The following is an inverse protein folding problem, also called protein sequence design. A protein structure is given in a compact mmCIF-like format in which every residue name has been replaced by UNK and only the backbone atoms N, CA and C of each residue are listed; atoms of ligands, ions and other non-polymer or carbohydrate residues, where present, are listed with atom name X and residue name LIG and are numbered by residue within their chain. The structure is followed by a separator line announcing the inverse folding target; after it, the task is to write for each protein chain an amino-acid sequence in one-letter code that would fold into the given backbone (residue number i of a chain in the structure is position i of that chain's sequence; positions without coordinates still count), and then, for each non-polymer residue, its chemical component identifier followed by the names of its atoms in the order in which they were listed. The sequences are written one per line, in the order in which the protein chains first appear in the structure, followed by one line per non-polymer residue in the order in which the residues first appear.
data_IF_155888369814
#
_entry.id   IF_155888369814
#
_cell.length_a   1.000
_cell.length_b   1.000
_cell.length_c   1.000
_cell.angle_alpha   90.00
_cell.angle_beta   90.00
_cell.angle_gamma   90.00
#
_symmetry.space_group_name_H-M   'P 1'
#
loop_
_entity.id
_entity.type
_entity.pdbx_description
1 polymer ?
#
# COMPACT_ATOMS: atom_id res chain seq x y z
N UNK A 1 53.35 42.48 -3.87
CA UNK A 1 52.67 41.55 -3.24
C UNK A 1 52.02 40.25 -3.74
N UNK A 2 52.01 39.42 -4.26
CA UNK A 2 51.38 38.26 -4.69
C UNK A 2 50.97 37.36 -3.77
N UNK A 3 49.39 36.79 -3.33
CA UNK A 3 49.19 35.72 -2.44
C UNK A 3 48.74 34.80 -3.42
N UNK A 4 49.34 33.78 -3.64
CA UNK A 4 48.83 32.32 -3.91
C UNK A 4 47.83 31.49 -3.63
N UNK A 5 46.57 31.02 -3.82
CA UNK A 5 46.03 30.37 -3.42
C UNK A 5 46.61 28.88 -3.34
N UNK A 6 46.22 28.55 -1.90
CA UNK A 6 46.81 26.70 -1.63
C UNK A 6 45.96 26.04 -2.21
N UNK A 7 46.35 25.29 -3.12
CA UNK A 7 45.49 24.43 -3.88
C UNK A 7 45.60 22.92 -2.52
N UNK A 8 44.44 22.69 -2.07
CA UNK A 8 44.58 21.05 -1.33
C UNK A 8 43.83 20.07 -1.84
N UNK A 9 44.81 19.86 -2.86
CA UNK A 9 44.25 17.93 -3.25
C UNK A 9 44.74 17.27 -2.49
N UNK A 10 43.26 17.19 -1.77
CA UNK A 10 43.76 15.91 -0.97
C UNK A 10 42.52 14.45 -1.99
N UNK A 11 43.43 13.25 -1.63
CA UNK A 11 43.04 12.34 -2.67
C UNK A 11 41.59 11.12 -1.58
N UNK A 12 40.38 11.90 -2.03
CA UNK A 12 39.96 10.84 -1.45
C UNK A 12 40.24 9.59 -1.08
N UNK A 13 40.10 9.20 0.42
CA UNK A 13 40.51 7.72 1.13
C UNK A 13 39.09 7.11 0.95
N UNK A 14 38.65 5.92 0.51
CA UNK A 14 37.96 5.33 1.29
C UNK A 14 37.50 5.08 2.81
N UNK A 15 36.73 5.13 3.40
CA UNK A 15 36.35 5.02 4.99
C UNK A 15 36.76 3.33 5.12
N UNK A 16 37.31 2.93 5.18
CA UNK A 16 37.52 1.46 5.56
C UNK A 16 36.82 1.18 7.60
N UNK A 17 35.77 0.70 7.55
CA UNK A 17 35.53 0.08 8.91
C UNK A 17 36.36 -0.16 9.69
N UNK A 18 36.93 -0.25 11.11
CA UNK A 18 37.99 -0.84 11.81
C UNK A 18 37.30 -2.65 12.11
N UNK A 19 38.05 -3.61 12.12
CA UNK A 19 37.77 -5.16 11.93
C UNK A 19 37.49 -5.12 13.67
N UNK A 20 36.27 -5.50 13.77
CA UNK A 20 35.15 -5.62 15.06
C UNK A 20 35.79 -6.89 15.87
N UNK A 21 36.77 -6.32 16.87
CA UNK A 21 37.39 -6.98 17.46
C UNK A 21 36.81 -7.90 18.32
N UNK A 22 37.10 -9.12 18.16
CA UNK A 22 35.51 -10.32 19.05
C UNK A 22 35.78 -10.10 20.26
N UNK A 23 34.82 -9.77 21.23
CA UNK A 23 34.12 -10.26 22.91
C UNK A 23 33.40 -11.30 22.77
N UNK A 24 33.88 -12.13 22.68
CA UNK A 24 33.39 -13.50 23.42
C UNK A 24 32.17 -13.04 24.98
N UNK A 25 31.03 -13.07 24.70
CA UNK A 25 30.44 -13.08 25.64
C UNK A 25 29.44 -13.88 25.30
N UNK A 26 29.25 -15.32 26.08
CA UNK A 26 28.67 -16.27 25.97
C UNK A 26 27.22 -16.11 26.74
N UNK A 27 26.12 -15.72 26.17
CA UNK A 27 24.74 -15.71 26.77
C UNK A 27 23.95 -16.19 25.05
N UNK A 28 24.22 -17.85 24.67
CA UNK A 28 23.43 -18.26 24.23
C UNK A 28 21.98 -18.58 24.93
N UNK A 29 21.51 -17.70 24.72
CA UNK A 29 20.04 -18.10 24.89
C UNK A 29 19.08 -18.25 23.66
N UNK A 30 18.87 -19.65 23.51
CA UNK A 30 18.93 -20.56 22.45
C UNK A 30 17.10 -19.58 22.26
N UNK A 31 16.88 -18.17 21.81
CA UNK A 31 15.99 -18.19 21.14
C UNK A 31 15.62 -18.28 19.53
N UNK A 32 15.58 -19.98 20.10
CA UNK A 32 14.74 -20.50 18.48
C UNK A 32 14.33 -19.82 17.69
N UNK A 33 14.98 -19.32 16.42
CA UNK A 33 13.80 -18.63 15.46
C UNK A 33 13.07 -19.63 15.19
N UNK A 34 12.78 -20.43 15.07
CA UNK A 34 11.79 -21.99 15.20
C UNK A 34 10.02 -20.96 15.36
N UNK A 35 10.36 -19.77 15.64
CA UNK A 35 8.84 -19.32 16.01
C UNK A 35 8.13 -18.58 15.09
N UNK A 36 9.01 -18.52 13.60
CA UNK A 36 8.55 -18.05 12.31
C UNK A 36 8.00 -19.22 11.50
N UNK A 37 8.42 -20.10 11.22
CA UNK A 37 8.08 -21.58 10.85
C UNK A 37 6.67 -22.27 11.07
N UNK A 38 5.80 -21.75 11.98
CA UNK A 38 4.83 -22.35 12.27
C UNK A 38 3.70 -21.47 11.76
N UNK A 39 3.74 -21.14 10.55
CA UNK A 39 2.78 -20.28 9.55
C UNK A 39 1.64 -21.61 9.27
N UNK A 40 0.91 -22.17 9.99
CA UNK A 40 0.35 -23.23 9.66
C UNK A 40 -0.49 -23.39 7.94
N UNK A 41 0.47 -24.13 7.44
CA UNK A 41 -0.24 -25.00 5.96
C UNK A 41 -1.76 -24.94 6.28
N UNK A 42 -2.81 -23.89 6.73
CA UNK A 42 -4.08 -23.77 6.58
C UNK A 42 -4.46 -23.39 5.34
N UNK A 43 -5.51 -24.24 4.21
CA UNK A 43 -5.28 -23.44 3.27
C UNK A 43 -6.02 -22.61 3.29
N UNK A 44 -5.94 -21.34 1.99
CA UNK A 44 -6.84 -20.13 2.08
C UNK A 44 -7.66 -20.34 2.13
N UNK A 45 -8.42 -19.36 3.32
CA UNK A 45 -9.62 -19.58 2.87
C UNK A 45 -10.14 -18.67 2.00
N UNK A 46 -11.55 -19.49 1.29
CA UNK A 46 -12.49 -18.74 0.13
C UNK A 46 -13.32 -17.77 0.68
N UNK A 47 -13.86 -16.87 -0.53
CA UNK A 47 -14.40 -15.95 0.29
C UNK A 47 -16.27 -16.60 0.86
N UNK A 48 -16.34 -17.76 0.40
CA UNK A 48 -17.78 -18.22 0.47
C UNK A 48 -17.23 -19.13 2.05
N UNK A 49 -16.78 -19.33 2.29
CA UNK A 49 -15.95 -19.65 3.63
C UNK A 49 -16.33 -18.34 4.66
N UNK A 50 -15.80 -17.12 4.05
CA UNK A 50 -15.47 -16.19 5.22
C UNK A 50 -16.73 -15.73 5.55
N UNK A 51 -18.01 -15.77 4.83
CA UNK A 51 -18.92 -15.71 4.54
C UNK A 51 -20.21 -16.07 5.91
N UNK A 52 -19.73 -17.28 5.62
CA UNK A 52 -20.17 -18.74 6.38
C UNK A 52 -19.79 -18.33 8.16
N UNK A 53 -18.64 -17.60 8.15
CA UNK A 53 -18.36 -17.45 10.06
C UNK A 53 -19.42 -16.51 10.47
N UNK A 54 -19.03 -16.76 12.11
CA UNK A 54 -20.21 -16.63 12.89
C UNK A 54 -19.88 -14.37 12.96
N UNK A 55 -20.29 -14.21 13.99
CA UNK A 55 -19.96 -12.93 14.47
C UNK A 55 -18.82 -13.07 15.26
N UNK A 56 -19.09 -13.81 16.36
CA UNK A 56 -17.79 -14.19 17.36
C UNK A 56 -15.97 -14.20 16.32
N UNK A 57 -16.63 -14.81 15.72
CA UNK A 57 -14.78 -15.03 14.47
C UNK A 57 -15.08 -14.31 13.71
N UNK A 58 -15.34 -12.59 14.10
CA UNK A 58 -14.86 -11.74 13.29
C UNK A 58 -13.87 -10.94 13.60
N UNK A 59 -12.81 -10.80 12.05
CA UNK A 59 -11.42 -10.38 12.82
C UNK A 59 -10.36 -11.49 13.34
N UNK A 60 -10.92 -12.37 12.68
CA UNK A 60 -9.69 -13.61 13.66
C UNK A 60 -8.65 -13.76 12.72
N UNK A 61 -7.28 -14.14 13.09
CA UNK A 61 -5.88 -14.33 12.37
C UNK A 61 -6.32 -14.85 11.22
N UNK A 62 -7.15 -15.91 10.56
CA UNK A 62 -7.36 -16.36 9.36
C UNK A 62 -7.95 -15.05 8.55
N UNK A 63 -9.30 -14.66 8.81
CA UNK A 63 -9.74 -13.55 8.20
C UNK A 63 -8.78 -12.24 7.84
N UNK A 64 -8.16 -11.74 8.89
CA UNK A 64 -6.88 -10.73 8.64
C UNK A 64 -5.71 -11.64 7.45
N UNK A 65 -5.66 -12.92 7.76
CA UNK A 65 -4.67 -13.38 6.64
C UNK A 65 -4.81 -12.88 5.25
N UNK A 66 -6.51 -13.60 5.07
CA UNK A 66 -6.73 -13.59 3.50
C UNK A 66 -6.81 -12.25 3.18
N UNK A 67 -7.61 -11.39 3.85
CA UNK A 67 -7.55 -9.68 3.32
C UNK A 67 -6.50 -9.05 3.48
N UNK A 68 -4.98 -9.40 3.97
CA UNK A 68 -3.67 -8.86 4.09
C UNK A 68 -3.03 -9.45 2.16
N UNK A 69 -3.73 -11.20 2.05
CA UNK A 69 -3.39 -11.58 0.49
C UNK A 69 -4.13 -10.55 0.20
N UNK A 70 -5.29 -10.49 -0.13
CA UNK A 70 -6.13 -9.57 -1.18
C UNK A 70 -5.52 -8.30 -1.23
N UNK A 71 -5.24 -7.54 -0.48
CA UNK A 71 -4.61 -6.69 -0.51
C UNK A 71 -3.55 -6.34 -1.28
N UNK A 72 -2.49 -7.39 -0.70
CA UNK A 72 -1.00 -6.98 -1.58
C UNK A 72 -1.46 -7.51 -2.90
N UNK A 73 -2.37 -8.30 -3.39
CA UNK A 73 -2.56 -8.80 -4.79
C UNK A 73 -2.95 -7.21 -5.20
N UNK A 74 -3.92 -6.80 -4.92
CA UNK A 74 -4.17 -5.04 -4.91
C UNK A 74 -3.28 -4.10 -5.23
N UNK A 75 -2.77 -4.30 -4.53
CA UNK A 75 -1.57 -3.42 -4.59
C UNK A 75 -0.26 -3.59 -5.65
N UNK A 76 -0.05 -4.90 -6.12
CA UNK A 76 0.54 -5.37 -7.29
C UNK A 76 0.10 -5.13 -8.70
N UNK A 77 -1.43 -5.13 -8.87
CA UNK A 77 -2.36 -4.85 -10.18
C UNK A 77 -1.89 -3.62 -10.17
N UNK A 78 -2.48 -2.94 -9.20
CA UNK A 78 -2.40 -1.46 -8.87
C UNK A 78 -0.70 -1.12 -9.69
N UNK A 79 0.21 -0.97 -9.36
CA UNK A 79 1.64 -1.14 -9.71
C UNK A 79 1.89 -1.81 -11.02
N UNK A 80 1.33 -3.00 -11.29
CA UNK A 80 1.78 -2.87 -12.77
C UNK A 80 1.17 -2.24 -14.04
N UNK A 81 -0.16 -1.58 -13.39
CA UNK A 81 -0.77 -0.88 -14.65
C UNK A 81 -0.61 0.20 -14.47
N UNK A 82 -0.05 0.80 -13.12
CA UNK A 82 0.86 2.00 -13.32
C UNK A 82 1.95 2.07 -14.00
N UNK A 83 2.69 1.23 -14.28
CA UNK A 83 4.00 1.04 -15.20
C UNK A 83 3.60 0.96 -16.30
N UNK A 84 2.47 0.16 -16.74
CA UNK A 84 2.70 0.23 -18.32
C UNK A 84 1.71 2.01 -19.01
N UNK A 85 1.16 2.57 -17.99
CA UNK A 85 0.67 4.03 -18.51
C UNK A 85 2.02 4.62 -18.53
N UNK A 86 2.42 4.23 -17.76
CA UNK A 86 4.15 5.78 -17.94
C UNK A 86 4.88 5.05 -19.05
N UNK A 87 4.96 4.21 -19.48
CA UNK A 87 5.73 4.20 -20.76
C UNK A 87 4.97 3.96 -22.02
N UNK A 88 3.03 3.96 -22.05
CA UNK A 88 2.35 4.30 -22.94
C UNK A 88 2.59 5.88 -23.21
N UNK A 89 2.68 7.00 -21.58
CA UNK A 89 2.68 8.38 -21.88
C UNK A 89 3.95 8.95 -22.14
N UNK A 90 4.91 7.90 -22.73
CA UNK A 90 6.50 8.28 -23.31
C UNK A 90 6.49 8.27 -24.24
N UNK A 91 5.82 7.48 -25.21
CA UNK A 91 5.69 7.41 -26.51
C UNK A 91 4.87 8.84 -27.31
N UNK A 92 5.66 10.03 -27.28
CA UNK A 92 5.09 10.93 -27.57
C UNK A 92 5.40 10.73 -29.49
N UNK A 93 3.95 10.58 -29.77
CA UNK A 93 3.92 10.48 -31.23
C UNK A 93 3.89 11.48 -32.02
N UNK A 94 4.53 12.14 -32.41
CA UNK A 94 4.87 13.52 -33.36
C UNK A 94 3.54 13.09 -34.68
N UNK A 95 2.29 13.58 -34.52
CA UNK A 95 1.40 13.78 -35.81
C UNK A 95 0.83 15.22 -36.07
N UNK A 96 1.02 14.85 -37.05
CA UNK A 96 1.14 16.72 -38.55
C UNK A 96 -0.49 17.12 -38.49
N UNK A 97 -1.10 16.07 -37.89
CA UNK A 97 -2.58 16.59 -37.94
C UNK A 97 -3.23 17.01 -36.99
N UNK A 98 -3.84 18.14 -37.11
CA UNK A 98 -4.51 19.36 -35.60
C UNK A 98 -5.49 17.78 -34.76
N UNK A 99 -6.31 17.69 -35.71
CA UNK A 99 -7.37 16.75 -35.47
C UNK A 99 -6.88 15.79 -34.45
N UNK A 100 -6.23 14.90 -35.20
CA UNK A 100 -5.49 13.73 -33.97
C UNK A 100 -4.47 13.91 -33.50
N UNK A 101 -4.00 15.70 -33.02
CA UNK A 101 -3.22 15.59 -32.16
C UNK A 101 -4.32 16.22 -30.80
N UNK A 102 -5.38 16.95 -30.92
CA UNK A 102 -6.44 16.52 -30.31
C UNK A 102 -7.20 15.37 -29.55
N UNK A 103 -7.19 14.69 -30.44
CA UNK A 103 -7.85 13.34 -29.80
C UNK A 103 -6.30 12.97 -29.09
N UNK A 104 -4.84 12.88 -29.01
CA UNK A 104 -4.10 12.51 -28.29
C UNK A 104 -4.25 12.89 -26.95
N UNK A 105 -3.88 14.31 -26.69
CA UNK A 105 -4.16 15.27 -25.38
C UNK A 105 -5.02 14.66 -24.82
N UNK A 106 -6.62 14.39 -25.82
CA UNK A 106 -7.98 14.10 -24.61
C UNK A 106 -7.47 12.49 -23.93
N UNK A 107 -6.86 11.64 -24.74
CA UNK A 107 -6.58 10.31 -24.91
C UNK A 107 -5.52 10.38 -23.45
N UNK A 108 -4.64 11.13 -23.53
CA UNK A 108 -3.35 11.81 -22.65
C UNK A 108 -4.13 12.21 -21.04
N UNK A 109 -4.80 12.79 -21.35
CA UNK A 109 -5.64 14.04 -20.14
C UNK A 109 -6.33 12.98 -19.04
N UNK A 110 -7.26 11.52 -19.92
CA UNK A 110 -7.86 10.65 -19.30
C UNK A 110 -6.83 9.49 -18.69
N UNK A 111 -6.01 9.81 -19.00
CA UNK A 111 -4.81 8.76 -18.46
C UNK A 111 -4.07 9.07 -17.60
N UNK A 112 -3.79 10.47 -17.68
CA UNK A 112 -3.65 11.66 -15.86
C UNK A 112 -4.33 11.05 -15.00
N UNK A 113 -5.86 11.28 -15.22
CA UNK A 113 -7.03 11.39 -14.65
C UNK A 113 -7.30 9.90 -14.08
N UNK A 114 -6.96 8.78 -14.36
CA UNK A 114 -6.86 7.26 -14.13
C UNK A 114 -5.84 7.25 -13.09
N UNK A 115 -4.78 7.60 -13.34
CA UNK A 115 -3.56 7.46 -13.03
C UNK A 115 -3.51 8.15 -11.37
N UNK A 116 -3.99 9.42 -11.21
CA UNK A 116 -4.52 10.11 -9.68
C UNK A 116 -5.64 9.43 -9.18
N UNK A 117 -6.30 8.60 -9.81
CA UNK A 117 -7.28 7.62 -8.73
C UNK A 117 -6.66 6.73 -8.37
N UNK A 118 -5.70 6.04 -9.21
CA UNK A 118 -4.86 4.48 -8.71
C UNK A 118 -3.88 4.59 -7.68
N UNK A 119 -3.16 5.57 -7.84
CA UNK A 119 -2.20 6.62 -6.58
C UNK A 119 -2.96 7.30 -5.45
N UNK A 120 -4.00 7.42 -5.43
CA UNK A 120 -4.91 7.70 -4.20
C UNK A 120 -5.78 6.58 -4.09
N UNK A 121 -6.01 5.09 -4.43
CA UNK A 121 -6.05 4.09 -4.38
C UNK A 121 -5.16 2.55 -3.92
N UNK A 122 -3.50 3.47 -4.08
CA UNK A 122 -2.85 2.78 -3.89
C UNK A 122 -2.45 3.19 -2.11
N UNK A 123 -2.27 4.24 -1.94
CA UNK A 123 -2.18 5.20 -0.77
C UNK A 123 -3.24 4.44 0.52
N UNK A 124 -4.72 4.40 -0.07
CA UNK A 124 -5.48 3.97 0.93
C UNK A 124 -5.07 1.70 0.89
N UNK A 125 -4.94 1.43 -0.19
CA UNK A 125 -4.45 -0.09 0.53
C UNK A 125 -3.51 0.09 1.14
N UNK A 126 -2.55 1.17 1.31
CA UNK A 126 -1.06 1.18 2.36
C UNK A 126 -1.44 1.43 3.50
N UNK A 127 -2.26 2.12 3.59
CA UNK A 127 -3.25 2.53 4.97
C UNK A 127 -3.78 0.95 5.58
N UNK A 128 -4.58 0.23 4.62
CA UNK A 128 -4.99 -0.91 5.12
C UNK A 128 -4.32 -1.95 5.69
N UNK A 129 -2.88 -1.96 4.93
CA UNK A 129 -2.43 -2.73 5.58
C UNK A 129 -1.64 -2.62 6.79
N UNK A 130 -1.49 -1.11 7.02
CA UNK A 130 -1.01 -0.90 8.17
C UNK A 130 -1.72 -0.87 9.56
N UNK A 131 -3.07 -0.71 8.85
CA UNK A 131 -4.24 -0.91 10.09
C UNK A 131 -4.65 -2.54 10.60
N UNK A 132 -4.07 -3.47 9.47
CA UNK A 132 -4.11 -5.12 9.73
C UNK A 132 -2.90 -5.12 10.56
N UNK A 133 -1.73 -4.93 10.68
CA UNK A 133 -0.41 -4.68 11.53
C UNK A 133 -1.16 -3.97 12.62
N UNK A 134 -2.01 -2.71 13.05
CA UNK A 134 -2.02 -2.42 14.15
C UNK A 134 -3.39 -3.06 14.83
N UNK A 135 -3.73 -4.16 14.38
CA UNK A 135 -5.57 -4.53 14.71
C UNK A 135 -6.36 -4.03 14.56
N UNK A 136 -6.17 -2.78 13.58
CA UNK A 136 -7.73 -1.64 13.78
C UNK A 136 -8.42 -2.29 12.46
N UNK A 137 -8.21 -3.27 11.44
CA UNK A 137 -8.85 -3.36 10.31
C UNK A 137 -10.31 -4.08 10.40
N UNK A 138 -11.02 -3.49 10.15
CA UNK A 138 -12.35 -4.32 9.71
C UNK A 138 -13.23 -3.05 10.54
N UNK A 139 -12.47 -2.66 11.65
CA UNK A 139 -13.62 -1.66 12.62
C UNK A 139 -13.56 -0.25 11.95
N UNK A 140 -14.68 0.20 12.30
CA UNK A 140 -15.11 2.22 11.60
C UNK A 140 -14.35 2.78 12.51
N UNK A 141 -14.02 4.06 11.42
CA UNK A 141 -13.19 5.22 12.11
C UNK A 141 -14.19 5.75 12.57
N UNK A 142 -15.45 5.95 12.90
CA UNK A 142 -15.78 7.32 13.24
C UNK A 142 -16.75 6.30 14.31
N UNK A 143 -17.41 5.24 14.42
CA UNK A 143 -18.42 4.54 15.41
C UNK A 143 -17.35 3.55 16.32
N UNK A 144 -16.63 2.67 15.53
CA UNK A 144 -15.52 2.15 16.61
C UNK A 144 -15.99 0.16 16.19
N UNK A 145 -17.75 0.44 15.48
CA UNK A 145 -18.14 -0.76 15.11
C UNK A 145 -17.65 -1.52 13.99
N UNK A 146 -17.76 -2.71 14.39
CA UNK A 146 -17.27 -3.50 12.66
C UNK A 146 -18.28 -3.48 11.68
N UNK A 147 -17.69 -3.20 10.77
CA UNK A 147 -17.68 -2.70 9.15
C UNK A 147 -18.79 -3.79 8.66
N UNK A 148 -18.21 -5.25 9.42
CA UNK A 148 -18.85 -6.61 7.93
C UNK A 148 -18.09 -7.01 7.04
N UNK A 149 -18.08 -8.53 6.91
CA UNK A 149 -17.10 -9.06 6.10
C UNK A 149 -17.22 -9.00 4.43
N UNK A 150 -19.04 -9.03 4.41
CA UNK A 150 -19.77 -8.61 3.00
C UNK A 150 -19.08 -7.38 2.47
N UNK A 151 -18.91 -6.25 2.78
CA UNK A 151 -18.55 -4.59 2.50
C UNK A 151 -17.32 -5.18 2.77
N UNK A 152 -16.17 -5.66 3.31
CA UNK A 152 -15.09 -5.57 3.45
C UNK A 152 -14.75 -6.57 2.11
N UNK A 153 -15.15 -7.88 1.51
CA UNK A 153 -15.15 -7.91 0.67
C UNK A 153 -15.34 -7.48 -1.02
N UNK A 154 -16.28 -6.70 -0.78
CA UNK A 154 -16.50 -6.10 -2.09
C UNK A 154 -15.49 -4.06 -2.36
N UNK A 155 -15.19 -4.31 -1.02
CA UNK A 155 -14.38 -2.64 -0.93
C UNK A 155 -13.30 -3.17 0.40
N UNK A 156 -11.88 -3.54 0.06
CA UNK A 156 -11.11 -4.00 1.18
C UNK A 156 -10.18 -2.72 1.52
N UNK A 157 -10.99 -1.52 0.93
CA UNK A 157 -9.61 -0.61 1.95
C UNK A 157 -11.42 0.20 2.11
N UNK A 158 -12.32 -0.13 2.44
CA UNK A 158 -13.01 0.42 3.74
C UNK A 158 -12.82 0.57 4.69
N UNK A 159 -13.06 1.96 5.14
CA UNK A 159 -13.05 2.33 6.54
C UNK A 159 -13.78 2.72 7.28
N UNK A 160 -15.11 2.22 6.72
CA UNK A 160 -16.45 3.18 7.60
C UNK A 160 -17.58 2.16 7.41
N UNK A 161 -18.19 1.96 8.32
CA UNK A 161 -19.52 0.73 8.39
C UNK A 161 -20.38 1.91 7.40
N UNK A 162 -21.67 0.66 6.74
CA UNK A 162 -22.79 1.45 6.00
C UNK A 162 -22.91 2.63 6.37
N UNK A 163 -23.49 2.82 7.92
CA UNK A 163 -24.37 3.75 7.94
C UNK A 163 -23.67 5.47 8.79
N UNK A 164 -22.02 4.99 8.35
CA UNK A 164 -21.58 6.13 8.84
C UNK A 164 -20.71 6.85 7.56
N UNK A 165 -20.91 6.18 6.66
CA UNK A 165 -20.80 6.56 5.43
C UNK A 165 -21.95 7.51 4.58
N UNK A 166 -23.10 7.14 5.19
CA UNK A 166 -23.98 7.57 4.51
C UNK A 166 -24.34 8.79 5.35
N UNK A 167 -24.29 9.19 6.71
CA UNK A 167 -24.11 10.04 7.31
C UNK A 167 -22.99 10.93 7.13
N UNK A 168 -21.75 10.35 6.41
CA UNK A 168 -20.89 11.28 5.95
C UNK A 168 -21.01 12.04 4.58
N UNK A 169 -21.74 11.21 3.53
CA UNK A 169 -22.17 11.85 1.98
C UNK A 169 -23.15 12.53 2.74
N UNK A 170 -24.67 12.50 3.59
CA UNK A 170 -25.64 13.31 3.59
C UNK A 170 -24.44 14.76 4.08
N UNK A 171 -23.94 14.51 5.27
CA UNK A 171 -23.34 15.44 6.05
C UNK A 171 -22.52 16.56 4.83
N UNK A 172 -21.93 16.11 3.62
CA UNK A 172 -21.35 16.83 2.47
C UNK A 172 -22.42 16.74 1.51
N UNK A 173 -23.41 16.80 1.26
CA UNK A 173 -24.41 17.42 0.03
C UNK A 173 -25.08 18.26 1.21
N UNK A 174 -25.55 18.30 2.51
CA UNK A 174 -25.96 19.66 3.04
C UNK A 174 -25.51 20.50 3.05
N UNK A 175 -23.81 20.39 3.35
CA UNK A 175 -22.66 21.55 4.18
C UNK A 175 -21.75 21.79 3.13
N UNK A 176 -21.24 21.11 1.86
CA UNK A 176 -20.75 21.36 0.63
C UNK A 176 -19.44 21.77 1.50
N UNK A 177 -18.65 20.27 1.76
CA UNK A 177 -16.91 20.26 2.40
C UNK A 177 -15.93 19.73 1.20
#
# INVERSE_FOLDING_TARGET
MRSDPATSDQPYRPFVPPPIAGNAFGWASSLTWKTVSQMTTKRPLTEAELLKMGEKDYMNEDQLAFFRVKLEQLQADILKNAGQTTENLRETVIVPDPADRATIEEEHALELRTRDRERKLLKKVQQSLARIESGDYGWCEETGEPIGVPRLLARPTATLSLEAQERRELRQKLFGD
#
